data_IF_323349446221
#
_entry.id   IF_323349446221
#
_cell.length_a   1.000
_cell.length_b   1.000
_cell.length_c   1.000
_cell.angle_alpha   90.00
_cell.angle_beta   90.00
_cell.angle_gamma   90.00
#
_symmetry.space_group_name_H-M   'P 1'
#
loop_
_entity.id
_entity.type
_entity.pdbx_description
1 polymer ?
#
# COMPACT_ATOMS: atom_id res chain seq x y z
N UNK A 1 -29.58 2.65 -1.36
CA UNK A 1 -28.55 4.06 -0.46
C UNK A 1 -27.18 3.22 -0.77
N UNK A 2 -26.65 2.82 -0.91
CA UNK A 2 -25.37 2.23 -0.93
C UNK A 2 -24.86 2.73 -2.35
N UNK A 3 -25.49 1.94 -3.15
CA UNK A 3 -25.42 1.74 -4.76
C UNK A 3 -25.27 3.21 -4.82
N UNK A 4 -26.12 4.47 -4.74
CA UNK A 4 -26.33 5.71 -5.07
C UNK A 4 -24.82 6.53 -4.33
N UNK A 5 -24.58 6.35 -3.37
CA UNK A 5 -23.57 6.51 -3.08
C UNK A 5 -21.88 6.31 -3.20
N UNK A 6 -21.86 4.94 -3.95
CA UNK A 6 -20.74 4.17 -4.25
C UNK A 6 -20.84 4.76 -6.43
N UNK A 7 -22.35 4.38 -6.51
CA UNK A 7 -21.96 4.94 -8.20
C UNK A 7 -21.76 6.82 -8.28
N UNK A 8 -22.19 7.24 -7.11
CA UNK A 8 -21.53 8.79 -7.17
C UNK A 8 -20.33 8.92 -6.47
N UNK A 9 -19.77 8.39 -5.87
CA UNK A 9 -18.19 8.16 -5.80
C UNK A 9 -17.22 7.75 -7.05
N UNK A 10 -17.48 6.65 -7.16
CA UNK A 10 -17.00 6.22 -8.98
C UNK A 10 -16.87 7.02 -9.83
N UNK A 11 -18.12 7.83 -10.38
CA UNK A 11 -18.74 8.64 -11.06
C UNK A 11 -17.73 9.79 -11.29
N UNK A 12 -17.85 10.32 -9.76
CA UNK A 12 -16.75 11.85 -9.55
C UNK A 12 -15.34 11.07 -9.41
N UNK A 13 -14.53 10.24 -9.27
CA UNK A 13 -13.26 9.72 -9.81
C UNK A 13 -13.14 9.91 -11.54
N UNK A 14 -14.00 9.03 -12.25
CA UNK A 14 -14.30 8.70 -13.39
C UNK A 14 -14.21 10.07 -14.07
N UNK A 15 -15.36 11.10 -13.67
CA UNK A 15 -15.47 12.62 -14.37
C UNK A 15 -13.81 13.54 -13.97
N UNK A 16 -13.20 13.01 -13.40
CA UNK A 16 -12.09 13.99 -13.60
C UNK A 16 -10.64 13.20 -14.05
N UNK A 17 -11.10 11.60 -14.06
CA UNK A 17 -9.62 11.17 -14.79
C UNK A 17 -9.12 10.79 -16.00
N UNK A 18 -10.10 10.78 -16.94
CA UNK A 18 -10.18 9.80 -18.08
C UNK A 18 -9.88 11.39 -19.31
N UNK A 19 -9.76 12.65 -19.15
CA UNK A 19 -9.55 13.24 -20.46
C UNK A 19 -7.72 13.63 -20.60
N UNK A 20 -6.79 13.13 -19.56
CA UNK A 20 -5.61 13.34 -20.19
C UNK A 20 -4.67 12.70 -20.54
N UNK A 21 -4.43 12.31 -22.06
CA UNK A 21 -3.44 11.02 -22.10
C UNK A 21 -2.62 10.77 -21.42
N UNK A 22 -1.63 9.67 -21.60
CA UNK A 22 -0.78 9.03 -20.72
C UNK A 22 0.64 9.82 -20.32
N UNK A 23 0.89 10.55 -21.93
CA UNK A 23 1.81 12.23 -21.90
C UNK A 23 1.55 13.36 -21.37
N UNK A 24 0.20 14.03 -21.55
CA UNK A 24 -0.34 14.82 -20.99
C UNK A 24 -0.51 14.72 -19.32
N UNK A 25 -0.58 13.72 -18.97
CA UNK A 25 -0.38 12.95 -17.35
C UNK A 25 1.22 13.58 -16.63
N UNK A 26 1.90 12.77 -17.67
CA UNK A 26 2.89 13.33 -16.85
C UNK A 26 4.12 14.63 -16.96
N UNK A 27 3.13 15.10 -18.24
CA UNK A 27 3.90 16.97 -18.29
C UNK A 27 3.37 17.28 -16.97
N UNK A 28 2.27 17.08 -16.18
CA UNK A 28 1.06 17.97 -15.53
C UNK A 28 1.51 17.18 -14.13
N UNK A 29 2.30 16.05 -13.97
CA UNK A 29 2.73 15.66 -12.88
C UNK A 29 4.29 16.06 -12.59
N UNK A 30 5.01 16.86 -13.64
CA UNK A 30 6.62 17.18 -13.98
C UNK A 30 5.77 18.48 -13.15
N UNK A 31 4.97 19.23 -13.61
CA UNK A 31 5.04 20.68 -13.58
C UNK A 31 4.59 20.89 -12.06
N UNK A 32 3.42 20.04 -11.55
CA UNK A 32 2.99 20.38 -9.94
C UNK A 32 4.90 19.75 -9.34
N UNK A 33 5.43 18.74 -9.75
CA UNK A 33 6.82 18.25 -8.77
C UNK A 33 7.37 19.36 -8.89
N UNK A 34 7.68 20.11 -9.77
CA UNK A 34 8.41 21.53 -10.57
C UNK A 34 8.25 22.87 -8.89
N UNK A 35 7.09 22.67 -8.98
CA UNK A 35 6.95 23.80 -7.23
C UNK A 35 6.76 23.37 -5.87
N UNK A 36 7.38 21.81 -5.89
CA UNK A 36 7.34 21.36 -4.31
C UNK A 36 8.79 21.95 -4.06
N UNK A 37 8.71 23.10 -3.04
CA UNK A 37 10.23 23.21 -2.25
C UNK A 37 9.93 22.51 -0.94
N UNK A 38 10.70 22.53 -0.34
CA UNK A 38 12.21 22.20 -0.05
C UNK A 38 11.94 20.38 -0.90
N UNK A 39 12.98 20.55 -1.91
CA UNK A 39 13.60 18.92 -2.28
C UNK A 39 14.36 17.98 -1.47
N UNK A 40 14.17 16.75 -1.36
CA UNK A 40 14.89 15.88 -0.56
C UNK A 40 16.54 16.10 -1.08
N UNK A 41 17.17 16.48 0.09
CA UNK A 41 18.51 16.47 -0.16
C UNK A 41 19.07 14.96 -0.39
N UNK A 42 20.27 15.23 -0.76
CA UNK A 42 21.17 13.61 -1.35
C UNK A 42 20.99 12.03 -0.17
N UNK A 43 20.96 12.61 1.55
CA UNK A 43 20.82 12.05 2.50
C UNK A 43 19.38 11.42 1.99
N UNK A 44 18.53 12.10 2.18
CA UNK A 44 16.68 11.84 2.20
C UNK A 44 16.79 10.75 0.88
N UNK A 45 17.26 11.27 -0.23
CA UNK A 45 16.86 10.36 -1.39
C UNK A 45 17.45 8.82 -1.29
N UNK A 46 18.66 9.08 -0.79
CA UNK A 46 19.29 8.11 -0.43
C UNK A 46 18.68 7.00 0.78
N UNK A 47 17.98 7.53 1.47
CA UNK A 47 17.17 6.83 2.53
C UNK A 47 15.99 6.57 1.99
N UNK A 48 15.45 7.25 1.38
CA UNK A 48 14.25 6.63 0.72
C UNK A 48 14.44 5.50 -0.46
N UNK A 49 15.52 5.57 -1.01
CA UNK A 49 15.69 4.55 -2.04
C UNK A 49 15.88 3.29 -1.32
N UNK A 50 15.93 2.92 -0.16
CA UNK A 50 16.40 1.92 0.58
C UNK A 50 15.06 0.88 0.81
N UNK A 51 15.35 -0.91 0.59
CA UNK A 51 14.73 -1.61 0.57
C UNK A 51 13.60 -1.39 2.20
N UNK A 52 12.36 -1.49 2.21
CA UNK A 52 11.91 -1.72 3.11
C UNK A 52 11.72 -3.32 3.74
N UNK A 53 12.46 -2.66 5.14
CA UNK A 53 12.48 -3.81 6.11
C UNK A 53 11.42 -4.15 7.05
N UNK A 54 10.91 -5.79 7.07
CA UNK A 54 10.01 -6.52 7.91
C UNK A 54 9.71 -5.82 8.74
N UNK A 55 10.35 -5.28 10.27
CA UNK A 55 10.24 -4.43 10.88
C UNK A 55 10.07 -2.90 10.71
N UNK A 56 9.45 -2.48 9.28
CA UNK A 56 8.86 -0.85 9.29
C UNK A 56 7.27 -1.69 8.69
N UNK A 57 7.41 -2.48 8.22
CA UNK A 57 5.99 -3.61 7.86
C UNK A 57 5.17 -3.40 9.47
N UNK A 58 6.03 -4.49 10.19
CA UNK A 58 5.13 -4.51 11.29
C UNK A 58 4.99 -3.68 12.07
N UNK A 59 5.69 -2.52 11.94
CA UNK A 59 5.02 -1.42 13.10
C UNK A 59 3.99 -0.65 12.30
N UNK A 60 4.49 -0.59 11.07
CA UNK A 60 3.21 0.28 10.38
C UNK A 60 1.86 -0.70 10.61
N UNK A 61 1.80 -2.10 10.65
CA UNK A 61 0.87 -3.01 10.68
C UNK A 61 0.00 -2.76 12.20
N UNK A 62 0.82 -2.99 12.90
CA UNK A 62 0.34 -2.71 14.35
C UNK A 62 0.50 -1.48 14.73
N UNK A 63 0.37 -0.13 14.12
CA UNK A 63 0.44 1.24 14.37
C UNK A 63 -1.40 1.33 14.15
N UNK A 64 -2.03 0.83 12.96
CA UNK A 64 -3.32 0.84 12.47
C UNK A 64 -4.20 0.95 13.32
N UNK A 65 -4.92 1.82 13.33
CA UNK A 65 -6.18 1.63 14.56
C UNK A 65 -6.91 0.89 14.52
N UNK A 66 -8.00 0.45 15.74
CA UNK A 66 -8.64 -0.94 15.99
C UNK A 66 -10.09 0.26 15.41
N UNK A 67 -10.76 -1.08 15.03
CA UNK A 67 -12.37 -0.29 14.84
C UNK A 67 -12.80 0.70 14.01
N UNK A 68 -11.64 0.90 12.62
CA UNK A 68 -11.83 1.22 11.57
C UNK A 68 -12.49 1.09 10.96
N UNK A 69 -13.18 1.86 9.68
CA UNK A 69 -14.09 0.91 8.54
C UNK A 69 -13.01 -0.09 7.81
N UNK A 70 -13.08 -0.87 7.17
CA UNK A 70 -12.47 -1.83 6.71
C UNK A 70 -12.11 -1.32 5.13
N UNK A 71 -11.17 -1.76 4.43
CA UNK A 71 -11.16 -1.27 3.12
C UNK A 71 -11.31 -2.18 2.13
N UNK A 72 -11.58 -1.67 1.09
CA UNK A 72 -12.32 -2.08 -0.19
C UNK A 72 -12.67 -3.57 -0.25
N UNK A 73 -11.53 -4.74 0.03
CA UNK A 73 -11.32 -5.87 1.09
C UNK A 73 -12.26 -6.38 2.06
N UNK A 74 -13.07 -5.74 2.40
CA UNK A 74 -13.82 -5.98 3.68
C UNK A 74 -13.09 -6.19 5.11
N UNK A 75 -11.69 -6.54 4.38
CA UNK A 75 -10.57 -6.76 5.92
C UNK A 75 -10.38 -6.33 7.03
N UNK A 76 -11.01 -6.35 8.25
CA UNK A 76 -10.86 -5.87 9.21
C UNK A 76 -9.29 -5.80 9.98
N UNK A 77 -8.43 -4.65 10.12
CA UNK A 77 -6.89 -4.37 10.68
C UNK A 77 -6.37 -5.10 12.04
N UNK A 78 -7.67 -5.47 12.17
CA UNK A 78 -7.64 -6.58 13.27
C UNK A 78 -7.63 -7.77 13.01
N UNK A 79 -8.05 -8.38 12.31
CA UNK A 79 -7.29 -9.85 11.32
C UNK A 79 -6.04 -9.74 10.99
N UNK A 80 -5.58 -8.57 10.15
CA UNK A 80 -4.21 -8.81 10.11
C UNK A 80 -3.40 -8.68 11.11
N UNK A 81 -3.50 -7.80 12.35
CA UNK A 81 -3.05 -8.05 13.42
C UNK A 81 -2.83 -9.19 14.27
N UNK A 82 -3.86 -10.29 14.29
CA UNK A 82 -3.95 -11.46 14.44
C UNK A 82 -3.31 -12.16 13.87
N UNK A 83 -3.47 -12.49 12.81
CA UNK A 83 -2.21 -13.22 11.92
C UNK A 83 -0.58 -13.45 12.07
N UNK A 84 -0.77 -11.72 12.15
CA UNK A 84 0.82 -11.28 12.89
C UNK A 84 1.13 -12.07 14.04
N UNK A 85 0.49 -12.06 15.12
CA UNK A 85 0.09 -12.37 16.45
C UNK A 85 0.44 -13.83 16.32
N UNK A 86 -0.27 -14.67 15.84
CA UNK A 86 -0.12 -16.16 15.57
C UNK A 86 0.67 -16.85 15.25
N UNK A 87 1.64 -15.84 13.91
CA UNK A 87 2.71 -16.60 13.19
C UNK A 87 3.55 -16.32 14.65
N UNK A 88 3.89 -15.23 15.37
CA UNK A 88 4.83 -14.59 16.25
C UNK A 88 4.62 -15.60 17.24
N UNK A 89 3.70 -15.95 18.18
CA UNK A 89 3.48 -16.99 19.01
C UNK A 89 3.79 -18.55 18.51
N UNK A 90 3.61 -18.95 17.58
CA UNK A 90 4.34 -19.70 16.75
C UNK A 90 5.81 -20.54 16.94
N UNK A 91 5.29 -21.85 17.64
CA UNK A 91 6.87 -22.41 17.83
C UNK A 91 7.10 -23.32 16.71
N UNK A 92 8.59 -22.69 15.87
CA UNK A 92 8.92 -22.65 14.81
C UNK A 92 9.33 -24.12 15.16
N UNK A 93 9.71 -24.89 16.25
CA UNK A 93 9.88 -26.31 16.17
C UNK A 93 8.65 -27.71 16.42
N UNK A 94 7.59 -26.42 16.14
CA UNK A 94 6.37 -27.84 16.01
C UNK A 94 5.60 -28.45 15.07
N UNK A 95 5.27 -29.63 15.15
CA UNK A 95 5.05 -30.46 13.94
C UNK A 95 3.50 -29.99 13.25
N UNK A 96 2.90 -29.07 13.46
CA UNK A 96 1.56 -28.46 13.50
C UNK A 96 2.00 -27.10 12.16
N UNK A 97 0.97 -26.65 11.26
CA UNK A 97 1.37 -26.52 10.26
C UNK A 97 1.36 -24.94 11.06
N UNK A 98 2.42 -24.43 10.42
CA UNK A 98 2.62 -23.07 10.77
C UNK A 98 1.99 -21.92 10.26
N UNK A 99 1.52 -20.41 11.04
CA UNK A 99 0.88 -19.58 10.61
C UNK A 99 1.65 -18.88 9.53
N UNK A 100 0.80 -18.26 8.43
CA UNK A 100 1.55 -17.98 7.12
C UNK A 100 2.43 -16.71 8.09
N UNK A 101 3.61 -16.40 7.40
CA UNK A 101 4.32 -15.17 7.63
C UNK A 101 3.99 -14.15 7.08
N UNK A 102 3.24 -13.01 7.65
CA UNK A 102 2.29 -12.04 6.61
C UNK A 102 3.56 -10.77 6.72
N UNK A 103 3.87 -10.30 7.50
CA UNK A 103 4.79 -9.66 7.29
C UNK A 103 6.10 -9.78 6.45
N UNK A 104 6.84 -11.00 6.29
CA UNK A 104 7.61 -11.19 5.41
C UNK A 104 7.30 -11.33 3.95
N UNK A 105 5.76 -11.63 3.99
CA UNK A 105 5.03 -12.06 2.09
C UNK A 105 4.46 -10.60 1.94
N UNK A 106 4.05 -9.59 3.06
CA UNK A 106 4.29 -8.14 2.74
C UNK A 106 5.27 -7.43 2.29
N UNK A 107 6.27 -7.49 2.46
CA UNK A 107 7.59 -6.95 2.87
C UNK A 107 8.05 -7.61 1.26
N UNK A 108 7.90 -8.43 0.98
CA UNK A 108 8.26 -9.30 -0.57
C UNK A 108 7.46 -8.49 -1.47
N UNK A 109 6.30 -8.47 -1.58
CA UNK A 109 5.64 -7.56 -1.89
C UNK A 109 5.59 -6.33 -2.70
N UNK A 110 5.52 -5.17 -1.48
CA UNK A 110 5.79 -4.26 -0.92
C UNK A 110 7.68 -3.81 -1.74
N UNK A 111 8.40 -4.84 -1.84
CA UNK A 111 10.06 -4.35 -2.23
C UNK A 111 9.89 -4.83 -3.91
N UNK A 112 9.08 -5.53 -4.36
CA UNK A 112 8.79 -5.96 -5.83
C UNK A 112 8.49 -5.05 -6.79
N UNK A 113 7.36 -4.49 -6.09
CA UNK A 113 6.72 -2.94 -6.79
C UNK A 113 7.30 -2.16 -6.77
N UNK A 114 8.10 -1.78 -5.58
CA UNK A 114 9.20 -0.13 -5.47
C UNK A 114 10.17 -0.86 -6.82
N UNK A 115 10.95 -2.11 -6.77
CA UNK A 115 11.63 -2.37 -7.76
C UNK A 115 11.14 -2.33 -8.99
N UNK A 116 9.64 -3.21 -9.31
CA UNK A 116 9.65 -3.91 -11.19
C UNK A 116 8.31 -2.74 -10.92
N UNK A 117 7.90 -2.00 -10.29
CA UNK A 117 6.52 -1.35 -10.26
C UNK A 117 5.25 -1.85 -10.21
N UNK A 118 4.00 -1.70 -10.38
CA UNK A 118 2.79 -2.74 -10.24
C UNK A 118 2.44 -3.31 -11.84
N UNK A 119 1.88 -4.44 -11.98
CA UNK A 119 1.62 -4.81 -12.69
C UNK A 119 0.90 -3.73 -13.50
N UNK A 120 0.53 -4.14 -15.06
CA UNK A 120 -0.32 -3.04 -16.16
C UNK A 120 -1.81 -3.01 -16.52
N UNK A 121 -2.04 -4.51 -15.75
CA UNK A 121 -3.90 -4.76 -15.54
C UNK A 121 -4.37 -4.92 -14.11
N UNK A 122 -3.52 -4.41 -13.47
CA UNK A 122 -4.09 -3.55 -11.84
C UNK A 122 -4.41 -2.67 -11.55
N UNK A 123 -5.45 -2.21 -10.95
CA UNK A 123 -5.80 -1.14 -10.35
C UNK A 123 -5.13 -0.38 -9.24
N UNK A 124 -3.68 -1.06 -8.69
CA UNK A 124 -3.28 -0.64 -7.43
C UNK A 124 -2.52 0.71 -7.46
N UNK A 125 -2.49 1.11 -9.11
CA UNK A 125 -2.09 2.72 -8.72
C UNK A 125 -3.03 3.57 -9.67
N UNK A 126 -4.24 3.14 -10.07
CA UNK A 126 -5.21 4.02 -10.05
C UNK A 126 -5.95 4.56 -8.90
#
# INVERSE_FOLDING_TARGET
>A
MLDIATTHHETLQEKYEHTLSPSARGKAREKALSHLSPRLNNRERTRMGRKIRAREVREAAMSIANGKASGLDGIPSELWKFLIKVHEDSDQESENPQAPDIINIITLVLNDIAEHGVAENTKFAE
#
